data_IF_439175758201
#
_entry.id   IF_439175758201
#
_cell.length_a   1.000
_cell.length_b   1.000
_cell.length_c   1.000
_cell.angle_alpha   90.00
_cell.angle_beta   90.00
_cell.angle_gamma   90.00
#
_symmetry.space_group_name_H-M   'P 1'
#
loop_
_entity.id
_entity.type
_entity.pdbx_description
1 polymer ?
#
# COMPACT_ATOMS: atom_id res chain seq x y z
N UNK A 1 8.90 27.76 -1.30
CA UNK A 1 7.72 26.60 -0.25
C UNK A 1 6.79 25.42 -1.17
N UNK A 2 6.55 26.30 -1.42
CA UNK A 2 4.80 25.21 -1.71
C UNK A 2 5.19 24.39 -3.33
N UNK A 3 5.59 24.75 -4.13
CA UNK A 3 6.42 23.93 -5.56
C UNK A 3 7.02 22.58 -4.69
N UNK A 4 8.14 22.65 -3.57
CA UNK A 4 8.90 21.76 -3.18
C UNK A 4 7.75 20.58 -2.19
N UNK A 5 6.98 21.13 -1.62
CA UNK A 5 6.22 20.42 -1.32
C UNK A 5 4.90 19.52 -1.82
N UNK A 6 4.43 20.03 -3.38
CA UNK A 6 3.66 19.45 -4.43
C UNK A 6 4.71 18.86 -4.43
N UNK A 7 5.77 18.79 -4.97
CA UNK A 7 6.64 17.45 -5.48
C UNK A 7 6.98 16.12 -4.57
N UNK A 8 7.31 16.52 -3.52
CA UNK A 8 7.74 15.66 -2.44
C UNK A 8 6.08 14.89 -2.39
N UNK A 9 5.21 15.25 -2.32
CA UNK A 9 3.68 14.80 -2.27
C UNK A 9 3.71 13.94 -3.44
N UNK A 10 3.70 14.41 -4.83
CA UNK A 10 3.63 13.58 -5.65
C UNK A 10 4.58 12.47 -5.79
N UNK A 11 5.84 12.57 -6.04
CA UNK A 11 7.03 11.81 -5.49
C UNK A 11 6.08 10.14 -4.42
N UNK A 12 5.94 10.67 -3.57
CA UNK A 12 5.11 9.74 -2.41
C UNK A 12 4.21 9.16 -2.79
N UNK A 13 2.86 10.13 -3.63
CA UNK A 13 2.06 9.40 -4.52
C UNK A 13 2.11 8.23 -5.33
N UNK A 14 2.97 8.40 -6.53
CA UNK A 14 3.73 7.45 -7.51
C UNK A 14 4.19 6.19 -6.90
N UNK A 15 5.20 6.46 -5.60
CA UNK A 15 5.83 5.37 -5.08
C UNK A 15 5.02 4.59 -4.79
N UNK A 16 3.87 5.02 -3.80
CA UNK A 16 2.55 4.41 -3.47
C UNK A 16 1.83 3.75 -4.64
N UNK A 17 1.48 4.27 -5.30
CA UNK A 17 0.94 3.64 -6.34
C UNK A 17 1.59 2.69 -7.53
N UNK A 18 2.83 2.62 -7.65
CA UNK A 18 3.61 1.49 -7.86
C UNK A 18 3.59 0.25 -7.03
N UNK A 19 3.75 0.77 -5.56
CA UNK A 19 4.36 -0.51 -4.47
C UNK A 19 2.93 -1.38 -4.37
N UNK A 20 1.74 -0.25 -4.32
CA UNK A 20 -0.07 -0.95 -4.51
C UNK A 20 0.15 -1.93 -5.24
N UNK A 21 0.11 -1.26 -6.38
CA UNK A 21 -0.04 -2.07 -7.44
C UNK A 21 0.95 -4.07 -7.84
N UNK A 22 2.25 -3.89 -7.31
CA UNK A 22 2.94 -4.91 -7.02
C UNK A 22 2.65 -5.79 -5.74
N UNK A 23 2.28 -5.15 -4.73
CA UNK A 23 1.32 -5.43 -3.66
C UNK A 23 0.63 -6.25 -4.12
N UNK A 24 -0.74 -5.89 -4.76
CA UNK A 24 -1.98 -6.70 -5.82
C UNK A 24 -1.37 -7.72 -5.96
N UNK A 25 -0.69 -7.34 -7.06
CA UNK A 25 -0.21 -8.77 -8.29
C UNK A 25 -0.05 -9.98 -7.45
N UNK A 26 1.18 -9.06 -6.57
CA UNK A 26 1.64 -10.75 -5.66
C UNK A 26 0.52 -11.00 -4.58
N UNK A 27 -0.58 -10.73 -4.29
CA UNK A 27 -1.34 -11.11 -3.35
C UNK A 27 -2.23 -12.09 -4.15
N UNK A 28 -2.29 -11.51 -5.00
CA UNK A 28 -3.40 -12.30 -6.17
C UNK A 28 -3.17 -13.08 -6.79
N UNK A 29 -1.61 -13.49 -7.00
CA UNK A 29 -0.93 -14.60 -7.16
C UNK A 29 -0.98 -15.57 -5.65
N UNK A 30 -0.30 -15.01 -4.73
CA UNK A 30 -0.48 -16.25 -3.49
C UNK A 30 -1.78 -16.34 -3.13
N UNK A 31 -2.73 -15.73 -3.73
CA UNK A 31 -4.40 -16.01 -3.38
C UNK A 31 -4.63 -17.18 -4.21
N UNK A 32 -4.32 -17.19 -5.32
CA UNK A 32 -5.06 -17.98 -6.49
C UNK A 32 -3.55 -19.39 -6.52
N UNK A 33 -2.69 -19.17 -5.41
CA UNK A 33 -2.02 -20.43 -5.65
C UNK A 33 -2.33 -21.40 -4.69
N UNK A 34 -2.56 -23.02 -5.25
CA UNK A 34 -2.80 -24.21 -4.30
C UNK A 34 -2.45 -23.72 -2.86
N UNK A 35 -3.46 -24.27 -1.89
CA UNK A 35 -3.33 -24.42 -0.20
C UNK A 35 -2.87 -25.55 -0.20
N UNK A 36 -1.73 -25.69 0.33
CA UNK A 36 -0.77 -26.71 0.97
C UNK A 36 -0.31 -27.55 1.65
N UNK A 37 -0.31 -28.84 2.70
CA UNK A 37 0.19 -28.64 4.17
C UNK A 37 1.86 -28.14 3.80
N UNK A 38 2.38 -28.75 4.75
CA UNK A 38 3.98 -28.03 5.36
C UNK A 38 4.88 -28.68 4.33
N UNK A 39 5.17 -29.25 3.53
CA UNK A 39 6.11 -28.81 1.95
C UNK A 39 5.35 -28.15 0.74
N UNK A 40 4.49 -27.06 0.98
CA UNK A 40 3.97 -25.97 0.07
C UNK A 40 4.83 -25.16 -0.27
N UNK A 41 5.68 -25.10 0.51
CA UNK A 41 7.19 -23.88 0.43
C UNK A 41 7.62 -24.32 -1.27
N UNK A 42 8.11 -25.38 -2.13
CA UNK A 42 8.42 -25.77 -3.06
C UNK A 42 7.49 -25.42 -4.03
N UNK A 43 6.53 -25.81 -3.86
CA UNK A 43 5.51 -25.30 -5.12
C UNK A 43 6.16 -24.23 -5.74
N UNK A 44 6.25 -24.73 -7.15
CA UNK A 44 6.27 -23.28 -7.98
C UNK A 44 5.22 -23.01 -8.46
N UNK A 45 4.85 -21.29 -8.62
CA UNK A 45 4.00 -21.09 -9.31
C UNK A 45 4.86 -19.80 -10.34
N UNK A 46 4.01 -20.44 -11.69
CA UNK A 46 4.91 -19.53 -12.43
C UNK A 46 6.35 -19.41 -12.76
N UNK A 47 6.96 -20.61 -12.15
CA UNK A 47 8.49 -20.56 -12.13
C UNK A 47 9.08 -20.29 -10.77
N UNK A 48 8.37 -19.34 -10.27
CA UNK A 48 8.70 -19.06 -8.75
C UNK A 48 8.31 -20.09 -7.84
N UNK A 49 9.17 -20.27 -6.59
CA UNK A 49 8.72 -20.89 -5.85
C UNK A 49 7.94 -20.25 -4.92
N UNK A 50 7.14 -20.75 -4.25
CA UNK A 50 6.14 -19.52 -3.55
C UNK A 50 6.61 -18.94 -2.40
N UNK A 51 7.48 -19.46 -1.47
CA UNK A 51 8.70 -19.28 -0.55
C UNK A 51 8.92 -17.88 -0.93
N UNK A 52 9.62 -17.69 -1.81
CA UNK A 52 10.47 -16.72 -2.68
C UNK A 52 8.83 -15.30 -2.49
N UNK A 53 7.94 -16.39 -3.26
CA UNK A 53 6.93 -14.59 -3.65
C UNK A 53 6.39 -14.44 -2.49
N UNK A 54 6.18 -15.16 -1.28
CA UNK A 54 5.52 -14.69 -0.37
C UNK A 54 6.47 -14.27 0.52
N UNK A 55 7.51 -13.96 0.59
CA UNK A 55 8.86 -13.51 1.13
C UNK A 55 9.01 -11.90 0.61
N UNK A 56 8.94 -11.59 -0.42
CA UNK A 56 8.66 -10.85 -2.01
C UNK A 56 7.28 -9.70 -1.48
N UNK A 57 5.97 -10.68 -0.83
CA UNK A 57 4.98 -9.87 -0.97
C UNK A 57 4.80 -9.12 0.89
N UNK A 58 5.83 -10.14 1.66
CA UNK A 58 5.75 -9.43 3.09
C UNK A 58 6.74 -8.23 3.05
N UNK A 59 7.81 -8.31 2.47
CA UNK A 59 8.48 -7.26 2.42
C UNK A 59 7.88 -5.99 1.70
N UNK A 60 7.54 -6.19 0.54
CA UNK A 60 6.79 -5.08 0.00
C UNK A 60 5.86 -4.36 0.92
N UNK A 61 5.20 -5.33 1.57
CA UNK A 61 3.80 -4.76 2.33
C UNK A 61 4.65 -4.28 3.46
N UNK A 62 5.56 -4.51 4.20
CA UNK A 62 5.84 -3.78 4.61
C UNK A 62 6.84 -2.38 4.54
N UNK A 63 7.50 -2.29 3.28
CA UNK A 63 7.62 -1.01 2.78
C UNK A 63 6.44 -0.14 2.37
N UNK A 64 5.42 -0.54 1.72
CA UNK A 64 4.03 0.09 1.24
C UNK A 64 3.63 0.92 2.50
N UNK A 65 3.46 0.13 3.89
CA UNK A 65 2.96 0.49 5.31
C UNK A 65 3.51 1.29 6.06
N UNK A 66 5.11 1.25 6.02
CA UNK A 66 5.74 3.02 6.00
C UNK A 66 5.37 4.20 4.87
N UNK A 67 5.64 3.76 3.92
CA UNK A 67 5.43 4.73 2.97
C UNK A 67 4.21 5.23 3.09
N UNK A 68 3.11 5.10 3.01
CA UNK A 68 1.60 4.93 3.72
C UNK A 68 1.39 6.08 5.35
N UNK A 69 2.72 5.30 5.87
CA UNK A 69 2.24 6.32 7.52
C UNK A 69 2.92 7.49 6.97
N UNK A 70 3.72 7.55 6.10
CA UNK A 70 4.68 8.93 5.66
C UNK A 70 3.64 10.18 5.27
N UNK A 71 2.72 8.82 4.16
CA UNK A 71 2.07 10.03 3.11
C UNK A 71 0.71 10.38 4.09
N UNK A 72 0.25 9.81 4.79
CA UNK A 72 -0.43 10.18 5.68
C UNK A 72 -0.52 11.21 6.90
N UNK A 73 1.06 11.39 7.31
CA UNK A 73 1.96 12.70 8.15
C UNK A 73 1.69 13.63 7.15
N UNK A 74 2.43 13.45 6.25
CA UNK A 74 2.11 14.75 4.87
C UNK A 74 1.23 15.22 4.90
N UNK A 75 -0.17 14.63 4.91
CA UNK A 75 -1.19 14.62 4.45
C UNK A 75 -1.76 15.20 5.84
N UNK A 76 -1.70 15.16 6.53
CA UNK A 76 -2.55 15.19 7.93
C UNK A 76 -3.62 16.23 7.70
N UNK A 77 -3.17 17.47 7.51
CA UNK A 77 -4.37 18.67 7.21
C UNK A 77 -5.62 18.40 6.08
N UNK A 78 -5.13 17.58 5.26
CA UNK A 78 -6.36 17.01 4.13
C UNK A 78 -7.26 15.64 5.17
N UNK A 79 -6.79 15.28 5.77
CA UNK A 79 -7.44 14.07 6.54
C UNK A 79 -7.89 14.31 7.24
N UNK A 80 -7.76 15.57 8.08
CA UNK A 80 -8.68 16.27 9.29
C UNK A 80 -10.02 16.51 8.81
N UNK A 81 -9.96 17.20 7.48
CA UNK A 81 -10.82 18.22 6.44
C UNK A 81 -11.54 17.36 6.08
N UNK A 82 -11.20 16.39 5.58
CA UNK A 82 -12.01 14.80 4.89
C UNK A 82 -13.04 14.68 6.15
N UNK A 83 -12.05 14.09 7.25
CA UNK A 83 -13.10 13.45 8.19
C UNK A 83 -14.09 14.33 8.75
N UNK A 84 -13.86 15.65 9.04
CA UNK A 84 -14.70 16.32 9.55
C UNK A 84 -15.94 16.80 8.68
N UNK A 85 -15.52 16.22 7.15
CA UNK A 85 -16.94 16.37 5.99
C UNK A 85 -17.36 14.91 6.28
N UNK A 86 -16.66 14.46 6.44
CA UNK A 86 -17.39 12.93 6.34
C UNK A 86 -18.29 12.78 7.57
N UNK A 87 -18.16 13.19 8.56
CA UNK A 87 -18.82 13.45 9.92
C UNK A 87 -19.85 14.41 9.88
N UNK A 88 -19.90 15.26 8.88
CA UNK A 88 -21.09 16.49 8.82
C UNK A 88 -20.64 17.34 9.62
N UNK A 89 -19.67 17.56 10.41
CA UNK A 89 -19.05 18.87 11.38
C UNK A 89 -19.03 20.30 10.38
N UNK A 90 -18.83 20.08 8.97
CA UNK A 90 -18.61 21.33 8.35
C UNK A 90 -20.23 21.68 7.85
N UNK A 91 -21.24 21.03 8.53
CA UNK A 91 -22.41 21.74 7.69
C UNK A 91 -23.26 23.42 8.99
N UNK A 92 -22.59 23.50 10.04
CA UNK A 92 -22.73 23.99 11.38
C UNK A 92 -21.83 25.44 10.82
N UNK A 93 -21.16 25.92 9.40
CA UNK A 93 -20.57 27.14 9.33
C UNK A 93 -20.97 27.71 8.32
N UNK A 94 -22.28 27.52 7.84
CA UNK A 94 -23.16 28.02 6.84
C UNK A 94 -24.23 28.84 7.30
#
# INVERSE_FOLDING_TARGET
>A
MREKKLYINYVVFILLSVLGVAMLVTGLILWASPKGGHYCGYVTVLGVTKAKLKRFHFYTGIALTVLTTIHIALNWSWVVKATNIVLGKSLQRR
#
